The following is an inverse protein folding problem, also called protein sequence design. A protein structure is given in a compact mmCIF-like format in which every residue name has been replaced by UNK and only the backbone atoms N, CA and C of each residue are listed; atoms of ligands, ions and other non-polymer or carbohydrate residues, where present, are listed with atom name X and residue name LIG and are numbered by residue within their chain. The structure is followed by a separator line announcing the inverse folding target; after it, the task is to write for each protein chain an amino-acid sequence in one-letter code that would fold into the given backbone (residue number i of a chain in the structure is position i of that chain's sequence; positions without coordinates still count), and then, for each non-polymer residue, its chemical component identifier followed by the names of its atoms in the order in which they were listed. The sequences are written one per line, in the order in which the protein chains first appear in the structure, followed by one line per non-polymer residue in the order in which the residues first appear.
data_IF_036958119787
#
_entry.id   IF_036958119787
#
_cell.length_a   1.000
_cell.length_b   1.000
_cell.length_c   1.000
_cell.angle_alpha   90.00
_cell.angle_beta   90.00
_cell.angle_gamma   90.00
#
_symmetry.space_group_name_H-M   'P 1'
#
loop_
_entity.id
_entity.type
_entity.pdbx_description
1 polymer ?
#
# COMPACT_ATOMS: atom_id res chain seq x y z
N UNK A 1 -37.91 5.90 14.25
CA UNK A 1 -37.51 5.16 14.86
C UNK A 1 -35.92 4.70 14.69
N UNK A 2 -35.61 5.10 16.15
CA UNK A 2 -33.96 5.06 16.11
C UNK A 2 -33.31 3.81 16.54
N UNK A 3 -32.68 3.44 15.32
CA UNK A 3 -32.13 1.80 15.84
C UNK A 3 -30.66 2.29 16.47
N UNK A 4 -30.65 1.56 17.94
CA UNK A 4 -29.86 1.12 19.07
C UNK A 4 -28.45 0.36 18.44
N UNK A 5 -27.10 1.18 17.89
CA UNK A 5 -26.25 0.53 17.32
C UNK A 5 -25.11 0.21 18.88
N UNK A 6 -24.71 -0.88 18.79
CA UNK A 6 -23.64 -1.44 19.71
C UNK A 6 -22.54 -0.69 19.07
N UNK A 7 -21.80 0.39 19.53
CA UNK A 7 -20.28 0.98 19.51
C UNK A 7 -19.53 0.00 19.65
N UNK A 8 -19.70 -0.53 20.62
CA UNK A 8 -18.57 -1.53 20.92
C UNK A 8 -18.06 -1.97 19.72
N UNK A 9 -19.46 -3.22 18.91
CA UNK A 9 -19.16 -4.17 17.85
C UNK A 9 -18.91 -3.62 16.78
N UNK A 10 -19.46 -2.23 16.19
CA UNK A 10 -19.30 -1.47 15.03
C UNK A 10 -17.57 -0.92 15.10
N UNK A 11 -16.65 -0.73 16.56
CA UNK A 11 -15.36 -0.58 16.27
C UNK A 11 -14.68 -1.66 16.04
N UNK A 12 -15.17 -2.76 17.02
CA UNK A 12 -14.11 -3.88 16.86
C UNK A 12 -14.30 -4.44 15.14
N UNK A 13 -15.51 -4.04 14.19
CA UNK A 13 -15.65 -4.65 12.80
C UNK A 13 -15.26 -3.72 12.35
N UNK A 14 -14.77 -2.74 12.27
CA UNK A 14 -13.92 -1.29 11.95
C UNK A 14 -12.39 -1.84 11.60
N UNK A 15 -12.16 -2.44 12.74
CA UNK A 15 -10.77 -2.38 13.51
C UNK A 15 -10.25 -3.87 12.55
N UNK A 16 -11.08 -5.21 12.54
CA UNK A 16 -10.91 -6.54 11.57
C UNK A 16 -10.81 -5.80 10.26
N UNK A 17 -12.15 -4.63 9.71
CA UNK A 17 -11.64 -5.10 7.84
C UNK A 17 -10.76 -3.89 8.01
N UNK A 18 -10.00 -3.08 8.48
CA UNK A 18 -9.02 -2.40 8.56
C UNK A 18 -7.61 -3.21 8.44
N UNK A 19 -7.85 -4.10 9.43
CA UNK A 19 -6.46 -5.68 8.95
C UNK A 19 -6.76 -6.15 7.87
N UNK A 20 -7.93 -6.86 7.22
CA UNK A 20 -7.74 -7.16 5.80
C UNK A 20 -7.54 -6.32 5.14
N UNK A 21 -8.02 -5.37 4.91
CA UNK A 21 -7.90 -4.05 4.14
C UNK A 21 -6.08 -4.40 3.72
N UNK A 22 -5.45 -3.84 4.72
CA UNK A 22 -4.18 -4.14 5.24
C UNK A 22 -3.23 -5.79 4.43
N UNK A 23 -4.41 -6.55 5.12
CA UNK A 23 -3.73 -8.02 4.60
C UNK A 23 -3.82 -7.98 2.99
N UNK A 24 -4.94 -7.77 2.43
CA UNK A 24 -5.53 -7.62 1.03
C UNK A 24 -4.05 -7.14 0.22
N UNK A 25 -3.60 -5.80 0.94
CA UNK A 25 -2.94 -4.90 0.25
C UNK A 25 -1.55 -5.25 0.16
N UNK A 26 -0.84 -5.96 1.32
CA UNK A 26 0.04 -6.64 1.77
C UNK A 26 0.27 -7.99 0.84
N UNK A 27 -0.67 -8.56 1.08
CA UNK A 27 -0.81 -9.54 -0.57
C UNK A 27 -1.07 -9.37 -1.99
N UNK A 28 -0.93 -8.44 -2.25
CA UNK A 28 -0.88 -7.94 -3.53
C UNK A 28 0.44 -7.53 -3.63
N UNK A 29 1.34 -6.90 -2.81
CA UNK A 29 2.76 -6.33 -2.65
C UNK A 29 3.52 -7.22 -2.77
N UNK A 30 3.51 -8.32 -1.99
CA UNK A 30 4.43 -9.37 -1.49
C UNK A 30 4.19 -10.99 -2.16
N UNK A 31 2.94 -11.07 -2.81
CA UNK A 31 2.59 -11.98 -3.59
C UNK A 31 3.07 -12.11 -5.27
N UNK A 32 3.80 -10.77 -5.62
CA UNK A 32 4.66 -10.45 -6.65
C UNK A 32 5.67 -11.33 -6.82
N UNK A 33 5.42 -11.91 -8.03
CA UNK A 33 6.76 -13.14 -8.59
C UNK A 33 8.27 -11.88 -8.12
N UNK A 34 9.54 -12.76 -7.38
CA UNK A 34 10.70 -12.10 -6.82
C UNK A 34 11.14 -10.82 -8.31
N UNK A 35 11.10 -11.55 -9.78
CA UNK A 35 11.71 -10.87 -10.95
C UNK A 35 10.76 -9.68 -10.97
N UNK A 36 9.44 -9.27 -10.90
CA UNK A 36 8.50 -8.82 -11.20
C UNK A 36 9.00 -7.62 -10.45
N UNK A 37 8.83 -7.82 -9.24
CA UNK A 37 9.26 -6.66 -8.28
C UNK A 37 10.74 -6.28 -8.37
N UNK A 38 11.80 -6.84 -9.13
CA UNK A 38 12.97 -6.61 -9.43
C UNK A 38 12.48 -5.61 -10.47
N UNK A 39 12.03 -5.73 -11.44
CA UNK A 39 12.37 -5.27 -12.96
C UNK A 39 11.40 -3.96 -12.69
N UNK A 40 10.29 -3.60 -11.89
CA UNK A 40 9.75 -2.39 -11.29
C UNK A 40 10.67 -1.81 -10.27
N UNK A 41 11.64 -2.14 -9.78
CA UNK A 41 12.40 -1.48 -8.85
C UNK A 41 13.73 -0.93 -10.05
N UNK A 42 13.85 -1.83 -10.69
CA UNK A 42 15.32 -1.50 -11.88
C UNK A 42 14.59 -0.27 -12.65
N UNK A 43 13.00 -0.37 -13.29
CA UNK A 43 12.60 1.07 -13.86
C UNK A 43 12.38 2.16 -13.05
N UNK A 44 12.03 2.19 -11.63
CA UNK A 44 12.48 3.31 -10.83
C UNK A 44 13.02 3.74 -10.62
N UNK A 45 14.46 2.91 -10.58
CA UNK A 45 15.87 3.67 -9.88
C UNK A 45 16.52 4.27 -11.50
N UNK A 46 15.85 3.93 -12.66
CA UNK A 46 16.53 4.30 -14.18
C UNK A 46 15.82 6.09 -13.76
N UNK A 47 14.57 5.61 -13.81
CA UNK A 47 13.97 6.94 -13.99
C UNK A 47 14.29 7.81 -13.03
N UNK A 48 14.59 7.45 -11.77
CA UNK A 48 14.96 8.59 -10.57
C UNK A 48 16.54 9.23 -11.20
N UNK A 49 17.39 8.43 -11.67
CA UNK A 49 18.45 9.12 -12.08
C UNK A 49 18.71 9.65 -13.07
N UNK A 50 17.16 9.45 -14.24
CA UNK A 50 17.44 10.29 -15.42
C UNK A 50 16.88 11.60 -14.37
N UNK A 51 16.19 11.45 -13.57
CA UNK A 51 15.66 13.14 -12.90
C UNK A 51 16.48 13.96 -12.35
N UNK A 52 17.40 13.09 -11.39
CA UNK A 52 18.68 13.39 -11.17
C UNK A 52 19.66 13.98 -11.67
N UNK A 53 19.68 13.92 -13.07
CA UNK A 53 20.83 13.97 -13.75
C UNK A 53 20.63 15.14 -14.75
N UNK A 54 19.47 15.29 -14.49
CA UNK A 54 18.96 17.10 -14.96
C UNK A 54 18.31 17.69 -13.56
N UNK A 55 18.88 17.59 -12.65
CA UNK A 55 18.62 18.57 -11.59
C UNK A 55 20.12 19.54 -11.14
N UNK A 56 19.52 20.78 -11.51
CA UNK A 56 20.40 21.57 -11.03
C UNK A 56 21.07 21.86 -9.36
N UNK A 57 21.73 21.75 -8.60
CA UNK A 57 22.18 22.32 -7.20
C UNK A 57 21.87 23.54 -7.77
N UNK A 58 21.32 24.29 -7.26
CA UNK A 58 21.42 25.80 -6.66
C UNK A 58 21.85 26.01 -5.25
#
# INVERSE_FOLDING_TARGET
MTRIVNLRQARKQRARDDKRAKGDANAARFGEARSERLTRQAEADRAERIHQAHKKDE
#
